data_IF_370237383656
#
_entry.id   IF_370237383656
#
_cell.length_a   1.000
_cell.length_b   1.000
_cell.length_c   1.000
_cell.angle_alpha   90.00
_cell.angle_beta   90.00
_cell.angle_gamma   90.00
#
_symmetry.space_group_name_H-M   'P 1'
#
loop_
_entity.id
_entity.type
_entity.pdbx_description
1 polymer ?
#
# COMPACT_ATOMS: atom_id res chain seq x y z
N UNK A 1 25.20 -6.81 3.53
CA UNK A 1 23.77 -6.33 3.55
C UNK A 1 23.09 -7.33 3.91
N UNK A 2 22.63 -6.62 4.75
CA UNK A 2 21.69 -7.28 6.10
C UNK A 2 20.29 -8.41 5.49
N UNK A 3 20.34 -9.37 5.67
CA UNK A 3 19.28 -10.20 5.76
C UNK A 3 18.12 -9.57 6.39
N UNK A 4 17.16 -9.60 6.15
CA UNK A 4 15.88 -9.03 7.09
C UNK A 4 15.24 -10.01 6.95
N UNK A 5 15.71 -10.77 8.13
CA UNK A 5 15.58 -11.73 8.78
C UNK A 5 13.98 -12.03 9.52
N UNK A 6 13.77 -11.03 10.01
CA UNK A 6 12.40 -10.74 10.61
C UNK A 6 11.74 -10.77 9.41
N UNK A 7 11.36 -9.88 8.27
CA UNK A 7 10.37 -10.13 7.77
C UNK A 7 11.02 -11.68 6.66
N UNK A 8 11.76 -12.07 6.48
CA UNK A 8 11.78 -13.30 6.13
C UNK A 8 11.08 -14.48 6.66
N UNK A 9 11.15 -14.93 8.08
CA UNK A 9 10.51 -14.96 9.32
C UNK A 9 9.18 -15.15 8.97
N UNK A 10 8.44 -14.23 9.12
CA UNK A 10 7.18 -12.93 8.99
C UNK A 10 6.23 -13.03 7.51
N UNK A 11 6.73 -12.92 6.29
CA UNK A 11 6.59 -12.67 5.13
C UNK A 11 5.63 -13.45 5.07
N UNK A 12 5.85 -15.11 4.97
CA UNK A 12 5.55 -16.26 4.52
C UNK A 12 4.38 -16.92 5.29
N UNK A 13 3.77 -15.92 6.57
CA UNK A 13 2.85 -15.94 6.86
C UNK A 13 1.70 -15.03 6.94
N UNK A 14 2.12 -13.72 5.75
CA UNK A 14 1.18 -13.15 5.23
C UNK A 14 -0.05 -13.53 4.69
N UNK A 15 0.24 -14.23 3.79
CA UNK A 15 -1.31 -15.28 3.22
C UNK A 15 -1.91 -15.65 4.02
N UNK A 16 -1.44 -16.41 5.08
CA UNK A 16 -2.69 -17.43 5.72
C UNK A 16 -3.08 -16.23 6.54
N UNK A 17 -2.46 -14.93 7.65
CA UNK A 17 -3.17 -14.00 8.38
C UNK A 17 -3.60 -12.93 7.62
N UNK A 18 -3.12 -12.63 6.70
CA UNK A 18 -4.24 -11.73 6.13
C UNK A 18 -4.34 -11.95 4.66
N UNK A 19 -5.22 -12.96 4.37
CA UNK A 19 -5.61 -13.08 3.01
C UNK A 19 -6.03 -12.35 1.94
N UNK A 20 -7.45 -11.53 3.25
CA UNK A 20 -7.86 -10.17 1.93
C UNK A 20 -6.89 -9.46 1.65
N UNK A 21 -5.53 -8.77 1.97
CA UNK A 21 -4.38 -8.40 1.31
C UNK A 21 -3.69 -8.92 0.52
N UNK A 22 -4.00 -9.84 0.02
CA UNK A 22 -3.03 -10.86 -0.85
C UNK A 22 -4.08 -10.63 -2.39
N UNK A 23 -3.40 -10.26 -3.34
CA UNK A 23 -4.13 -10.03 -4.24
C UNK A 23 -3.17 -11.23 -5.65
N UNK A 24 -3.83 -11.79 -6.46
CA UNK A 24 -3.02 -12.30 -7.68
C UNK A 24 -3.55 -11.20 -8.84
N UNK A 25 -3.32 -11.21 -9.93
CA UNK A 25 -3.59 -10.82 -11.31
C UNK A 25 -3.26 -11.78 -12.25
N UNK A 26 -4.73 -11.83 -13.38
CA UNK A 26 -4.49 -13.56 -13.80
C UNK A 26 -4.93 -12.21 -15.47
N UNK A 27 -4.92 -12.98 -16.55
CA UNK A 27 -4.80 -12.60 -18.13
C UNK A 27 -5.21 -14.17 -18.53
N UNK A 28 -6.42 -14.24 -18.30
CA UNK A 28 -6.86 -15.29 -18.47
C UNK A 28 -6.92 -16.55 -17.25
N UNK A 29 -6.55 -17.71 -17.47
CA UNK A 29 -5.57 -18.43 -16.61
C UNK A 29 -4.27 -18.37 -16.58
N UNK A 30 -3.69 -17.18 -17.04
CA UNK A 30 -2.30 -16.76 -16.51
C UNK A 30 -2.30 -16.07 -15.37
N UNK A 31 -1.14 -15.91 -14.88
CA UNK A 31 -1.11 -15.29 -13.32
C UNK A 31 -0.21 -14.53 -14.08
N UNK A 32 -0.47 -13.57 -13.74
CA UNK A 32 0.49 -11.90 -14.21
C UNK A 32 0.87 -11.06 -13.07
N UNK A 33 0.36 -11.12 -11.91
CA UNK A 33 0.90 -10.09 -11.30
C UNK A 33 0.48 -10.76 -9.42
N UNK A 34 1.50 -10.63 -9.03
CA UNK A 34 1.00 -10.93 -7.55
C UNK A 34 1.19 -9.57 -6.33
N UNK A 35 0.52 -9.54 -5.52
CA UNK A 35 0.86 -8.09 -4.48
C UNK A 35 0.60 -8.74 -2.79
N UNK A 36 1.41 -8.67 -1.95
CA UNK A 36 1.04 -8.62 -0.90
C UNK A 36 1.34 -7.46 -0.03
N UNK A 37 0.35 -7.32 1.23
CA UNK A 37 0.51 -6.07 1.93
C UNK A 37 -0.25 -6.39 3.42
N UNK A 38 0.37 -6.22 4.27
CA UNK A 38 -0.27 -5.55 5.71
C UNK A 38 -0.60 -4.90 6.59
N UNK A 39 -1.69 -4.36 7.06
CA UNK A 39 -2.24 -4.03 7.75
C UNK A 39 -1.93 -3.88 9.69
N UNK A 40 -1.91 -2.72 9.72
CA UNK A 40 -1.29 -2.14 11.03
C UNK A 40 -1.87 -0.62 11.43
N UNK A 41 -1.83 -0.50 12.43
CA UNK A 41 -1.90 1.02 13.57
C UNK A 41 -1.10 1.54 13.55
N UNK A 42 -1.24 2.54 12.82
CA UNK A 42 0.23 3.43 13.01
C UNK A 42 -0.37 4.73 13.72
N UNK A 43 -1.36 5.20 13.60
CA UNK A 43 -1.77 6.45 14.73
C UNK A 43 -2.23 5.70 16.03
N UNK A 44 -1.16 6.04 16.79
CA UNK A 44 -1.37 5.09 18.56
C UNK A 44 -0.36 6.19 18.85
N UNK A 45 -0.57 5.85 20.51
CA UNK A 45 0.17 7.07 21.20
C UNK A 45 1.40 6.84 21.33
N UNK A 46 2.00 5.78 20.93
CA UNK A 46 3.25 4.89 20.63
C UNK A 46 3.82 4.78 19.22
N UNK A 47 2.83 5.24 18.33
CA UNK A 47 3.26 5.40 16.64
C UNK A 47 2.65 6.78 15.83
N UNK A 48 3.27 7.28 15.31
CA UNK A 48 2.97 8.30 14.39
C UNK A 48 3.30 8.51 13.34
N UNK A 49 4.40 7.46 13.18
CA UNK A 49 5.41 8.07 11.68
C UNK A 49 5.44 6.54 10.95
N UNK A 50 5.45 6.63 9.65
CA UNK A 50 6.10 5.22 9.37
C UNK A 50 7.77 5.02 9.96
N UNK A 51 7.38 3.80 10.20
CA UNK A 51 8.64 2.67 10.72
C UNK A 51 10.07 2.83 10.07
N UNK A 52 11.06 3.68 10.68
CA UNK A 52 12.65 3.75 9.90
C UNK A 52 13.07 2.54 9.45
N UNK A 53 12.76 1.27 10.55
CA UNK A 53 12.81 0.24 9.89
C UNK A 53 12.75 -0.73 8.85
N UNK A 54 11.56 0.03 8.05
CA UNK A 54 11.20 -0.47 6.56
C UNK A 54 9.90 -1.61 7.11
N UNK A 55 9.94 -2.44 6.36
CA UNK A 55 9.55 -3.99 6.60
C UNK A 55 9.47 -4.70 7.33
N UNK A 56 10.42 -4.79 8.08
CA UNK A 56 10.29 -5.67 9.40
C UNK A 56 9.65 -5.50 10.37
N UNK A 57 9.86 -4.02 10.52
CA UNK A 57 9.31 -3.20 11.45
C UNK A 57 7.62 -3.46 11.24
N UNK A 58 7.29 -2.76 10.12
CA UNK A 58 5.98 -3.23 9.74
C UNK A 58 5.33 -4.24 9.75
N UNK A 59 6.13 -5.24 9.61
CA UNK A 59 5.28 -7.06 9.77
C UNK A 59 5.23 -7.22 11.12
N UNK A 60 6.34 -6.97 11.79
CA UNK A 60 6.21 -7.02 13.48
C UNK A 60 5.10 -6.62 14.17
N UNK A 61 4.60 -5.01 13.35
CA UNK A 61 3.55 -4.06 13.94
C UNK A 61 2.30 -5.06 13.71
N UNK A 62 2.42 -5.13 12.27
CA UNK A 62 1.24 -6.07 11.99
C UNK A 62 0.36 -7.16 12.40
N UNK A 63 1.96 -7.94 12.96
CA UNK A 63 1.46 -9.70 13.27
C UNK A 63 1.53 -9.18 15.07
N UNK A 64 1.84 -7.98 15.83
CA UNK A 64 1.44 -7.48 16.87
C UNK A 64 -0.27 -6.91 17.18
N UNK A 65 -0.26 -6.50 15.66
CA UNK A 65 -1.46 -5.39 16.49
C UNK A 65 -2.63 -6.98 15.58
N UNK A 66 -2.58 -7.39 14.45
CA UNK A 66 -3.74 -8.80 14.27
C UNK A 66 -3.71 -9.67 15.98
N UNK A 67 -2.49 -10.17 16.49
CA UNK A 67 -2.51 -11.02 17.75
C UNK A 67 -3.19 -9.92 19.32
N UNK A 68 -2.91 -9.22 18.82
CA UNK A 68 -3.52 -8.37 20.07
C UNK A 68 -4.65 -7.41 19.65
N UNK A 69 -5.44 -8.10 18.79
CA UNK A 69 -6.71 -7.25 18.36
C UNK A 69 -6.94 -5.56 18.09
N UNK A 70 -5.96 -5.16 18.02
CA UNK A 70 -6.08 -3.71 17.74
C UNK A 70 -5.78 -3.30 16.20
N UNK A 71 -7.11 -2.63 16.10
CA UNK A 71 -7.84 -2.03 14.87
C UNK A 71 -6.90 -1.61 14.01
N UNK A 72 -6.82 -2.23 12.62
CA UNK A 72 -5.80 -1.31 12.15
C UNK A 72 -6.27 -0.37 11.22
N UNK A 73 -5.42 1.04 11.14
CA UNK A 73 -6.03 2.31 10.26
C UNK A 73 -4.88 2.01 8.79
N UNK A 74 -3.63 1.68 8.88
CA UNK A 74 -2.73 1.77 7.94
C UNK A 74 -2.90 0.39 6.80
N UNK A 75 -2.10 0.40 5.81
CA UNK A 75 -1.87 -0.94 5.11
C UNK A 75 -0.51 0.04 4.21
N UNK A 76 0.29 -0.82 4.15
CA UNK A 76 1.72 -1.14 3.96
C UNK A 76 1.89 -2.24 3.07
N UNK A 77 1.70 -1.59 1.09
CA UNK A 77 2.41 -2.91 0.34
C UNK A 77 3.82 -2.99 0.52
N UNK A 78 3.48 -4.77 0.53
CA UNK A 78 4.76 -5.68 1.33
C UNK A 78 5.84 -6.43 0.25
N UNK A 79 4.81 -5.92 -1.28
CA UNK A 79 5.13 -6.87 -2.27
C UNK A 79 4.64 -6.50 -3.37
N UNK A 80 5.51 -5.91 -4.67
CA UNK A 80 4.69 -5.91 -5.67
C UNK A 80 5.14 -6.40 -6.95
N UNK A 81 4.98 -8.03 -7.44
CA UNK A 81 5.68 -8.42 -8.38
C UNK A 81 5.01 -8.84 -9.78
N UNK A 82 5.40 -7.95 -10.90
CA UNK A 82 4.88 -7.92 -12.03
C UNK A 82 5.15 -8.50 -13.33
N UNK A 83 5.16 -9.48 -13.76
CA UNK A 83 5.50 -10.10 -15.02
C UNK A 83 6.29 -9.60 -15.76
N UNK A 84 7.91 -8.93 -16.12
CA UNK A 84 8.59 -8.36 -16.88
C UNK A 84 7.93 -8.28 -18.37
N UNK A 85 7.53 -8.68 -18.83
CA UNK A 85 6.38 -8.92 -20.31
C UNK A 85 4.91 -7.99 -20.31
N UNK A 86 4.97 -7.60 -19.09
CA UNK A 86 3.54 -7.40 -18.87
C UNK A 86 3.68 -5.61 -18.09
N UNK A 87 4.79 -5.35 -17.61
CA UNK A 87 5.45 -3.88 -17.43
C UNK A 87 5.27 -2.93 -18.26
N UNK A 88 4.51 -2.11 -17.81
CA UNK A 88 4.19 -1.08 -18.69
C UNK A 88 5.22 0.23 -18.05
N UNK A 89 6.36 0.43 -18.59
CA UNK A 89 6.92 1.48 -18.57
C UNK A 89 6.05 3.07 -18.31
N UNK A 90 5.98 3.08 -16.83
CA UNK A 90 6.04 4.55 -16.53
C UNK A 90 6.60 5.51 -17.15
N UNK A 91 6.20 6.35 -18.17
CA UNK A 91 6.52 7.35 -19.05
C UNK A 91 6.41 8.50 -18.09
N UNK A 92 7.76 9.29 -17.34
CA UNK A 92 7.53 10.11 -16.27
C UNK A 92 6.75 11.59 -17.25
N UNK A 93 5.64 11.76 -17.15
CA UNK A 93 4.87 12.96 -17.38
C UNK A 93 5.74 13.94 -16.67
N UNK A 94 6.60 14.45 -17.89
CA UNK A 94 6.97 16.22 -17.00
C UNK A 94 6.15 17.42 -17.12
N UNK A 95 5.91 17.50 -15.59
CA UNK A 95 5.82 18.99 -15.28
C UNK A 95 3.94 18.64 -15.45
N UNK A 96 3.45 18.23 -14.22
CA UNK A 96 2.20 18.76 -14.26
C UNK A 96 2.25 20.60 -14.08
N UNK A 97 2.24 21.17 -15.60
CA UNK A 97 1.67 22.73 -15.45
C UNK A 97 1.06 23.03 -14.04
N UNK A 98 1.29 24.53 -13.63
CA UNK A 98 0.43 25.02 -12.52
C UNK A 98 -1.10 24.66 -12.32
N UNK A 99 -2.05 24.07 -11.49
CA UNK A 99 -3.15 23.79 -11.77
C UNK A 99 -3.99 24.67 -11.98
N UNK A 100 -4.99 24.75 -13.09
CA UNK A 100 -5.61 26.17 -13.41
C UNK A 100 -6.35 26.36 -12.37
N UNK A 101 -6.44 28.02 -11.57
CA UNK A 101 -7.31 28.63 -10.76
C UNK A 101 -8.99 27.98 -11.29
N UNK A 102 -9.09 27.40 -9.92
CA UNK A 102 -10.58 26.73 -9.88
C UNK A 102 -11.35 28.41 -10.03
N UNK A 103 -11.77 28.66 -11.31
CA UNK A 103 -12.68 29.94 -11.40
C UNK A 103 -14.40 29.48 -10.74
N UNK A 104 -14.68 29.84 -9.70
CA UNK A 104 -15.58 29.73 -9.20
C UNK A 104 -16.73 30.61 -10.10
N UNK A 105 -17.49 29.51 -10.96
CA UNK A 105 -18.65 30.21 -11.30
C UNK A 105 -19.35 30.16 -10.81
N UNK A 106 -19.74 31.85 -10.33
CA UNK A 106 -20.55 32.51 -9.61
C UNK A 106 -21.73 32.50 -10.77
N UNK A 107 -22.56 31.99 -10.83
CA UNK A 107 -23.73 31.31 -11.70
C UNK A 107 -24.41 32.86 -11.61
N UNK A 108 -24.44 33.96 -12.25
CA UNK A 108 -25.66 35.22 -11.98
C UNK A 108 -26.61 35.17 -13.53
N UNK A 109 -27.65 33.89 -13.09
CA UNK A 109 -28.97 33.91 -13.52
C UNK A 109 -29.85 33.51 -12.53
N UNK A 110 -30.91 34.41 -12.20
CA UNK A 110 -31.78 35.13 -12.66
C UNK A 110 -32.61 35.88 -11.57
N UNK A 111 -32.56 37.43 -12.25
CA UNK A 111 -33.44 38.37 -11.91
C UNK A 111 -35.23 37.36 -12.21
N UNK A 112 -36.00 37.63 -11.85
CA UNK A 112 -37.22 37.39 -11.39
C UNK A 112 -37.96 37.52 -10.41
#
# INVERSE_FOLDING_TARGET
MGHDEIAAALFHHVPSTFPHLCLVATEGDEMVARAFAAPFALHTDRRGTLPAGGWDRVLTWAFRDHRDGTKPDTVSALEIAVRPDRLRRLRRTERLGPAPPLSCRSDRRRCG
#
